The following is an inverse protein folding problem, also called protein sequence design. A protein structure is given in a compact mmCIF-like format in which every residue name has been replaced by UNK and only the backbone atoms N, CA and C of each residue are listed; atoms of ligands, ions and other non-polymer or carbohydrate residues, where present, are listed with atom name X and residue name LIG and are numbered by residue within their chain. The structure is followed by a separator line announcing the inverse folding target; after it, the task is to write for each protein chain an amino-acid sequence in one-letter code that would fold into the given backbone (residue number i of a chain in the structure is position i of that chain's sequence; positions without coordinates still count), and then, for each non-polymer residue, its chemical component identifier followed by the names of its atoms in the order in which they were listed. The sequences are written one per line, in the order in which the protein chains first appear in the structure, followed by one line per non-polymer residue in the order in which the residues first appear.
data_IF_170673611782
#
_entry.id   IF_170673611782
#
_cell.length_a   1.000
_cell.length_b   1.000
_cell.length_c   1.000
_cell.angle_alpha   90.00
_cell.angle_beta   90.00
_cell.angle_gamma   90.00
#
_symmetry.space_group_name_H-M   'P 1'
#
loop_
_entity.id
_entity.type
_entity.pdbx_description
1 polymer ?
#
# COMPACT_ATOMS: atom_id res chain seq x y z
N UNK A 1 -29.14 -31.08 -40.10
CA UNK A 1 -30.03 -31.44 -40.69
C UNK A 1 -30.65 -30.63 -41.62
N UNK A 2 -31.15 -29.33 -41.67
CA UNK A 2 -32.04 -28.34 -42.17
C UNK A 2 -30.88 -28.29 -43.56
N UNK A 3 -30.09 -27.68 -43.46
CA UNK A 3 -29.34 -28.10 -44.78
C UNK A 3 -28.91 -28.61 -45.50
N UNK A 4 -28.92 -30.38 -44.98
CA UNK A 4 -28.85 -31.52 -45.96
C UNK A 4 -30.22 -32.06 -46.99
N UNK A 5 -31.12 -31.66 -45.78
CA UNK A 5 -32.50 -31.74 -46.24
C UNK A 5 -32.74 -30.94 -47.57
N UNK A 6 -32.60 -29.70 -47.65
CA UNK A 6 -32.45 -28.52 -48.09
C UNK A 6 -31.48 -29.15 -49.92
N UNK A 7 -30.39 -29.72 -49.55
CA UNK A 7 -29.77 -30.16 -50.63
C UNK A 7 -29.82 -31.05 -51.09
N UNK A 8 -30.71 -32.42 -50.36
CA UNK A 8 -30.89 -33.30 -50.84
C UNK A 8 -32.74 -33.40 -51.74
N UNK A 9 -33.33 -32.45 -51.27
CA UNK A 9 -34.78 -31.38 -52.34
C UNK A 9 -34.03 -31.04 -53.45
N UNK A 10 -33.03 -30.14 -53.53
CA UNK A 10 -32.65 -29.89 -54.68
C UNK A 10 -32.02 -30.44 -55.56
N UNK A 11 -31.13 -31.98 -55.08
CA UNK A 11 -30.48 -32.68 -56.09
C UNK A 11 -32.07 -33.47 -57.06
N UNK A 12 -33.05 -33.72 -55.85
CA UNK A 12 -34.00 -34.66 -56.54
C UNK A 12 -34.81 -33.43 -57.71
N UNK A 13 -35.06 -32.26 -57.53
CA UNK A 13 -36.01 -31.15 -58.16
C UNK A 13 -34.38 -31.34 -59.36
N UNK A 14 -33.77 -31.40 -59.58
CA UNK A 14 -32.56 -31.40 -60.90
C UNK A 14 -32.71 -32.59 -61.01
N UNK A 15 -32.44 -33.54 -60.50
CA UNK A 15 -33.10 -34.60 -61.84
C UNK A 15 -34.23 -34.97 -62.17
N UNK A 16 -35.18 -34.70 -61.21
CA UNK A 16 -36.58 -34.35 -62.30
C UNK A 16 -36.28 -33.57 -63.26
N UNK A 17 -35.83 -32.42 -63.24
CA UNK A 17 -35.58 -31.66 -64.25
C UNK A 17 -35.16 -32.02 -65.69
N UNK A 18 -34.22 -32.93 -65.21
CA UNK A 18 -33.46 -33.64 -66.00
C UNK A 18 -34.16 -34.67 -66.65
N UNK A 19 -34.86 -34.97 -66.39
CA UNK A 19 -35.74 -36.50 -67.12
C UNK A 19 -36.66 -36.00 -68.38
N UNK A 20 -36.74 -37.23 -69.39
CA UNK A 20 -37.11 -37.37 -70.81
C UNK A 20 -37.98 -38.16 -71.09
N UNK A 21 -38.86 -38.43 -71.84
CA UNK A 21 -39.91 -39.37 -72.08
C UNK A 21 -38.78 -40.84 -72.35
N UNK A 22 -37.21 -40.83 -72.82
CA UNK A 22 -36.59 -41.80 -73.05
C UNK A 22 -35.55 -41.85 -72.04
N UNK A 23 -35.62 -41.09 -70.71
CA UNK A 23 -34.97 -41.57 -70.01
C UNK A 23 -34.89 -42.73 -68.94
N UNK A 24 -33.91 -43.57 -68.50
CA UNK A 24 -34.38 -44.75 -67.80
C UNK A 24 -35.06 -44.72 -66.43
N UNK A 25 -35.60 -45.41 -66.15
CA UNK A 25 -36.44 -45.46 -64.65
C UNK A 25 -38.01 -44.56 -65.19
N UNK A 26 -38.24 -43.77 -65.94
CA UNK A 26 -39.34 -43.89 -66.26
C UNK A 26 -40.61 -44.90 -66.53
N UNK A 27 -41.60 -44.75 -65.03
CA UNK A 27 -42.68 -45.86 -65.12
C UNK A 27 -43.48 -45.31 -65.15
N UNK A 28 -45.48 -46.16 -64.71
CA UNK A 28 -46.59 -45.89 -64.50
C UNK A 28 -46.53 -45.68 -62.65
N UNK A 29 -46.27 -45.08 -62.17
CA UNK A 29 -46.50 -44.98 -60.67
C UNK A 29 -48.58 -44.47 -60.07
N UNK A 30 -48.61 -45.48 -59.51
CA UNK A 30 -50.42 -45.71 -59.26
C UNK A 30 -50.59 -44.80 -57.99
N UNK A 31 -51.44 -44.33 -57.70
CA UNK A 31 -51.64 -43.74 -56.59
C UNK A 31 -50.94 -42.27 -56.32
N UNK A 32 -49.72 -42.03 -56.83
CA UNK A 32 -48.51 -40.70 -56.44
C UNK A 32 -49.55 -39.58 -56.47
N UNK A 33 -50.74 -39.55 -57.21
CA UNK A 33 -51.60 -38.08 -57.91
C UNK A 33 -52.36 -37.96 -56.41
N UNK A 34 -52.68 -38.88 -55.62
CA UNK A 34 -52.68 -39.10 -54.39
C UNK A 34 -52.34 -37.76 -53.55
N UNK A 35 -52.46 -36.69 -53.10
CA UNK A 35 -51.61 -35.82 -52.38
C UNK A 35 -51.75 -36.20 -50.81
N UNK A 36 -50.57 -36.60 -50.34
CA UNK A 36 -50.28 -36.63 -48.77
C UNK A 36 -51.15 -35.66 -48.07
N UNK A 37 -51.98 -35.79 -46.92
CA UNK A 37 -52.23 -34.54 -46.05
C UNK A 37 -51.29 -34.13 -45.07
N UNK A 38 -50.02 -35.28 -44.62
CA UNK A 38 -49.06 -34.43 -44.00
C UNK A 38 -47.97 -33.88 -44.61
N UNK A 39 -48.23 -34.04 -45.59
CA UNK A 39 -46.78 -33.25 -46.86
C UNK A 39 -47.08 -31.49 -46.53
N UNK A 40 -46.19 -30.59 -46.16
CA UNK A 40 -46.33 -29.23 -45.68
C UNK A 40 -46.28 -28.45 -47.16
N UNK A 41 -47.53 -27.56 -47.05
CA UNK A 41 -48.21 -26.29 -47.97
C UNK A 41 -46.66 -24.96 -48.44
N UNK A 42 -46.71 -24.34 -49.06
CA UNK A 42 -45.65 -23.40 -49.46
C UNK A 42 -46.16 -22.47 -48.00
N UNK A 43 -47.33 -22.13 -47.70
CA UNK A 43 -47.37 -21.18 -47.14
C UNK A 43 -46.80 -21.49 -45.28
N UNK A 44 -47.09 -22.60 -44.70
CA UNK A 44 -46.62 -23.86 -43.88
C UNK A 44 -45.24 -23.82 -43.83
N UNK A 45 -44.37 -23.90 -45.18
CA UNK A 45 -43.13 -23.93 -45.32
C UNK A 45 -42.56 -22.56 -45.07
N UNK A 46 -43.39 -21.75 -45.48
CA UNK A 46 -42.75 -20.13 -45.42
C UNK A 46 -43.11 -19.75 -43.74
N UNK A 47 -43.97 -20.07 -43.49
CA UNK A 47 -44.00 -20.05 -42.08
C UNK A 47 -42.42 -20.30 -40.74
N UNK A 48 -43.11 -22.32 -41.22
CA UNK A 48 -41.81 -22.85 -40.59
C UNK A 48 -40.78 -21.58 -41.24
N UNK A 49 -39.91 -21.55 -42.13
CA UNK A 49 -38.68 -20.84 -42.26
C UNK A 49 -38.47 -19.71 -41.87
N UNK A 50 -39.54 -18.48 -41.92
CA UNK A 50 -39.20 -17.25 -41.51
C UNK A 50 -39.41 -17.65 -40.26
N UNK A 51 -40.25 -18.57 -38.76
CA UNK A 51 -39.68 -18.49 -37.38
C UNK A 51 -38.62 -18.97 -37.42
N UNK A 52 -37.46 -19.96 -37.93
CA UNK A 52 -36.43 -20.99 -38.15
C UNK A 52 -35.59 -19.13 -38.54
N UNK A 53 -35.69 -18.74 -39.01
CA UNK A 53 -34.99 -17.53 -39.30
C UNK A 53 -35.03 -16.22 -38.21
N UNK A 54 -36.48 -15.99 -37.86
CA UNK A 54 -36.73 -15.17 -37.15
C UNK A 54 -36.24 -15.33 -35.33
N UNK A 55 -36.10 -16.94 -34.89
CA UNK A 55 -35.44 -17.50 -33.83
C UNK A 55 -33.92 -17.36 -34.34
N UNK A 56 -33.04 -17.65 -34.94
CA UNK A 56 -31.74 -17.47 -35.59
C UNK A 56 -31.57 -15.68 -35.26
N UNK A 57 -31.87 -15.38 -35.69
CA UNK A 57 -31.68 -13.82 -35.44
C UNK A 57 -31.86 -12.56 -34.16
N UNK A 58 -32.68 -13.69 -33.40
CA UNK A 58 -33.23 -13.29 -31.82
C UNK A 58 -31.78 -14.38 -31.02
N UNK A 59 -31.75 -15.28 -31.38
CA UNK A 59 -30.43 -15.85 -30.53
C UNK A 59 -28.93 -15.58 -30.54
N UNK A 60 -28.97 -14.59 -32.12
CA UNK A 60 -27.94 -14.11 -32.39
C UNK A 60 -27.80 -12.79 -31.81
N UNK A 61 -28.82 -11.88 -32.05
CA UNK A 61 -28.88 -11.07 -30.81
C UNK A 61 -28.57 -10.71 -29.49
N UNK A 62 -29.24 -11.99 -28.76
CA UNK A 62 -28.96 -12.34 -27.49
C UNK A 62 -27.46 -12.84 -26.96
N UNK A 63 -26.99 -13.49 -27.99
CA UNK A 63 -25.49 -13.61 -27.84
C UNK A 63 -24.60 -12.63 -28.10
N UNK A 64 -24.78 -11.36 -28.46
CA UNK A 64 -24.04 -10.36 -28.99
C UNK A 64 -24.45 -9.54 -27.38
N UNK A 65 -25.45 -9.41 -27.26
CA UNK A 65 -25.89 -8.87 -25.69
C UNK A 65 -24.79 -9.32 -24.86
N UNK A 66 -25.17 -10.47 -24.09
CA UNK A 66 -24.29 -11.45 -23.61
C UNK A 66 -23.02 -10.98 -23.66
N UNK A 67 -22.45 -10.97 -25.06
CA UNK A 67 -20.58 -11.35 -24.92
C UNK A 67 -20.43 -9.28 -24.57
N UNK A 68 -21.53 -8.13 -24.83
CA UNK A 68 -20.98 -7.03 -24.79
C UNK A 68 -21.16 -6.75 -23.17
N UNK A 69 -21.88 -7.69 -22.71
CA UNK A 69 -22.31 -7.44 -21.14
C UNK A 69 -21.08 -8.25 -20.42
N UNK A 70 -19.79 -9.41 -20.75
CA UNK A 70 -19.22 -10.17 -20.60
C UNK A 70 -18.60 -8.88 -20.61
N UNK A 71 -18.24 -8.12 -21.91
CA UNK A 71 -16.95 -7.60 -22.02
C UNK A 71 -16.65 -6.09 -21.25
N UNK A 72 -18.33 -5.72 -20.89
CA UNK A 72 -17.91 -4.54 -19.94
C UNK A 72 -17.96 -4.86 -18.45
N UNK A 73 -18.11 -5.79 -18.39
CA UNK A 73 -18.10 -6.37 -16.63
C UNK A 73 -16.43 -6.45 -16.57
N UNK A 74 -15.55 -7.22 -17.63
CA UNK A 74 -14.20 -7.41 -17.39
C UNK A 74 -13.24 -6.27 -17.13
N UNK A 75 -14.09 -4.99 -18.17
CA UNK A 75 -13.08 -4.07 -18.52
C UNK A 75 -13.58 -3.04 -17.15
N UNK A 76 -14.60 -3.17 -16.58
CA UNK A 76 -14.58 -2.61 -15.17
C UNK A 76 -14.39 -3.41 -14.21
N UNK A 77 -14.10 -4.81 -14.20
CA UNK A 77 -13.51 -5.41 -12.66
C UNK A 77 -11.36 -4.77 -12.85
N UNK A 78 -11.12 -5.00 -14.10
CA UNK A 78 -9.56 -4.57 -14.64
C UNK A 78 -9.63 -3.05 -14.64
N UNK A 79 -10.53 -2.27 -14.68
CA UNK A 79 -10.76 -0.64 -14.13
C UNK A 79 -10.70 -0.82 -12.59
N UNK A 80 -11.19 -1.31 -11.84
CA UNK A 80 -11.37 -0.89 -10.36
C UNK A 80 -10.28 -2.06 -9.66
N UNK A 81 -9.27 -2.97 -10.15
CA UNK A 81 -8.32 -3.29 -9.64
C UNK A 81 -7.06 -2.34 -9.96
N UNK A 82 -7.08 -1.92 -10.88
CA UNK A 82 -6.08 -0.55 -11.06
C UNK A 82 -6.23 0.41 -10.14
N UNK A 83 -7.72 0.79 -9.74
CA UNK A 83 -7.68 1.83 -9.16
C UNK A 83 -7.33 1.40 -7.94
N UNK A 84 -7.92 0.14 -7.25
CA UNK A 84 -7.23 -0.44 -6.10
C UNK A 84 -5.58 -0.28 -6.06
N UNK A 85 -5.11 -0.66 -6.74
CA UNK A 85 -3.64 -1.00 -6.98
C UNK A 85 -3.22 0.51 -6.79
N UNK A 86 -3.05 1.04 -7.22
CA UNK A 86 -3.16 3.02 -7.35
C UNK A 86 -3.31 3.59 -6.32
N UNK A 87 -4.47 3.40 -5.46
CA UNK A 87 -4.63 3.59 -4.16
C UNK A 87 -3.61 3.10 -3.05
N UNK A 88 -3.95 1.71 -2.92
CA UNK A 88 -3.07 1.31 -2.00
C UNK A 88 -1.47 1.20 -2.08
N UNK A 89 -0.93 1.79 -3.21
CA UNK A 89 0.53 2.08 -3.48
C UNK A 89 0.77 3.70 -3.04
N UNK A 90 -0.36 4.41 -3.63
CA UNK A 90 -0.57 6.00 -3.08
C UNK A 90 -0.18 5.78 -1.40
N UNK A 91 -1.22 5.25 -0.34
CA UNK A 91 -0.76 4.56 1.11
C UNK A 91 0.30 4.11 1.35
N UNK A 92 0.75 3.16 0.68
CA UNK A 92 1.83 2.92 1.23
C UNK A 92 2.88 3.78 1.16
N UNK A 93 3.12 5.05 0.07
CA UNK A 93 4.26 5.67 -0.34
C UNK A 93 3.88 6.81 0.96
N UNK A 94 2.77 7.16 0.93
CA UNK A 94 2.14 8.32 2.44
C UNK A 94 2.97 7.80 3.86
N UNK A 95 2.30 6.15 4.12
CA UNK A 95 2.79 6.23 4.89
C UNK A 95 3.92 5.95 5.36
N UNK A 96 5.43 5.49 4.45
CA UNK A 96 6.36 5.49 4.14
C UNK A 96 7.65 7.11 4.62
N UNK A 97 6.12 7.98 4.29
CA UNK A 97 7.31 9.19 4.33
C UNK A 97 6.55 9.93 6.13
N UNK A 98 5.71 9.30 6.54
CA UNK A 98 5.39 9.72 7.68
C UNK A 98 6.13 9.43 8.84
N UNK A 99 5.97 8.10 8.69
CA UNK A 99 7.35 7.11 9.71
C UNK A 99 8.54 7.59 9.24
N UNK A 100 9.26 8.20 7.74
CA UNK A 100 10.50 9.03 7.68
C UNK A 100 10.31 9.98 8.66
N UNK A 101 9.82 10.80 8.47
CA UNK A 101 9.50 12.03 8.96
C UNK A 101 9.71 12.07 10.58
N UNK A 102 8.87 10.99 11.08
CA UNK A 102 8.39 10.77 12.55
C UNK A 102 10.05 10.19 13.03
N UNK A 103 10.45 9.14 12.06
CA UNK A 103 11.33 9.03 12.58
C UNK A 103 13.21 9.96 12.27
N UNK A 104 12.92 11.00 11.58
CA UNK A 104 13.58 12.31 11.53
C UNK A 104 13.74 13.31 12.80
N UNK A 105 12.44 13.50 13.07
CA UNK A 105 12.32 14.04 14.67
C UNK A 105 12.81 13.55 15.65
N UNK A 106 12.75 12.11 15.64
CA UNK A 106 13.32 11.59 16.74
C UNK A 106 14.72 11.29 17.17
N UNK A 107 15.33 11.48 15.84
CA UNK A 107 16.95 11.51 15.69
C UNK A 107 16.86 13.10 16.38
N UNK A 108 16.74 14.22 15.81
CA UNK A 108 16.46 14.97 15.94
C UNK A 108 16.48 15.61 17.76
N UNK A 109 15.41 14.88 18.13
CA UNK A 109 15.12 15.16 19.26
C UNK A 109 16.08 14.44 19.98
N UNK A 110 16.68 13.08 19.98
CA UNK A 110 17.69 12.52 20.40
C UNK A 110 19.04 13.21 20.27
N UNK A 111 18.96 13.84 19.38
CA UNK A 111 20.56 14.52 19.29
C UNK A 111 20.70 15.38 20.58
N UNK A 112 19.37 16.30 20.71
CA UNK A 112 18.99 17.48 21.52
C UNK A 112 19.94 16.97 23.01
N UNK A 113 18.51 15.38 23.21
CA UNK A 113 18.85 14.73 24.57
C UNK A 113 20.53 14.41 24.53
N UNK A 114 21.20 14.01 23.51
CA UNK A 114 22.36 13.81 23.85
C UNK A 114 23.81 14.93 24.51
N UNK A 115 23.17 15.95 23.60
CA UNK A 115 23.92 17.27 24.03
C UNK A 115 23.38 17.59 25.67
N UNK A 116 22.31 17.46 25.91
CA UNK A 116 22.22 17.81 27.40
C UNK A 116 22.68 16.83 28.07
N UNK A 117 22.80 15.63 28.06
CA UNK A 117 23.70 14.81 28.66
C UNK A 117 24.92 15.43 28.43
N UNK A 118 25.70 15.97 28.02
CA UNK A 118 26.86 16.20 27.61
C UNK A 118 27.09 17.20 28.56
N UNK A 119 26.44 18.28 28.42
CA UNK A 119 26.13 19.80 28.90
C UNK A 119 26.29 19.74 30.76
N UNK A 120 25.33 18.18 31.18
CA UNK A 120 25.31 18.16 32.52
C UNK A 120 26.24 17.67 32.90
N UNK A 121 27.13 16.44 32.24
CA UNK A 121 28.15 15.89 32.58
C UNK A 121 29.19 17.13 32.96
N UNK A 122 29.31 17.87 32.51
CA UNK A 122 30.14 19.24 32.65
C UNK A 122 29.70 20.18 33.65
N UNK A 123 28.38 20.12 33.70
CA UNK A 123 28.47 21.00 34.90
C UNK A 123 28.78 20.34 36.28
N UNK A 124 28.20 19.11 36.26
CA UNK A 124 28.86 18.01 37.17
C UNK A 124 30.25 18.17 37.78
N UNK A 125 30.98 17.90 36.83
CA UNK A 125 32.50 18.59 37.28
C UNK A 125 33.01 19.75 37.08
N UNK A 126 32.08 20.90 36.83
CA UNK A 126 32.42 22.00 37.58
C UNK A 126 32.11 22.37 38.78
N UNK A 127 30.98 21.70 38.94
CA UNK A 127 30.10 22.07 40.36
C UNK A 127 31.58 21.07 41.18
N UNK A 128 32.01 20.06 41.09
CA UNK A 128 33.08 19.41 41.63
C UNK A 128 34.21 19.93 42.06
N UNK A 129 34.80 20.61 40.96
CA UNK A 129 36.32 21.10 40.67
C UNK A 129 35.51 22.37 42.18
N UNK A 130 34.29 23.22 41.94
CA UNK A 130 34.00 24.52 42.81
C UNK A 130 33.98 24.08 44.46
N UNK A 131 33.67 22.61 44.71
CA UNK A 131 33.69 22.20 45.91
C UNK A 131 34.86 22.23 46.45
N UNK A 132 35.82 21.51 45.58
CA UNK A 132 37.32 21.40 45.75
C UNK A 132 37.90 22.79 46.58
N UNK A 133 37.61 23.84 45.27
CA UNK A 133 38.18 24.92 45.56
C UNK A 133 37.57 25.56 47.39
N UNK A 134 36.68 25.37 47.37
CA UNK A 134 36.06 25.69 48.85
C UNK A 134 36.39 25.32 49.51
N UNK A 135 36.58 23.61 49.75
CA UNK A 135 37.36 23.27 50.39
C UNK A 135 38.37 23.49 50.86
N UNK A 136 39.35 23.90 49.86
CA UNK A 136 40.64 24.54 49.95
C UNK A 136 40.80 26.10 50.84
N UNK A 137 39.64 26.44 50.42
CA UNK A 137 39.75 27.92 51.41
C UNK A 137 39.31 27.50 52.53
N UNK A 138 38.47 26.62 52.85
CA UNK A 138 37.71 26.67 54.33
C UNK A 138 38.94 26.00 55.26
N UNK A 139 40.00 24.85 54.05
CA UNK A 139 41.07 24.56 55.14
C UNK A 139 41.82 25.49 55.84
N UNK A 140 41.95 26.16 54.43
CA UNK A 140 43.02 27.80 54.72
C UNK A 140 42.62 28.76 56.08
N UNK A 141 41.23 29.10 56.41
CA UNK A 141 40.40 29.60 57.02
C UNK A 141 40.02 28.65 58.30
N UNK A 142 40.05 27.41 58.42
CA UNK A 142 39.86 26.75 59.79
C UNK A 142 41.17 26.87 60.55
N UNK A 143 42.69 26.80 59.70
CA UNK A 143 43.75 26.61 59.96
C UNK A 143 44.19 28.29 60.27
N UNK A 144 43.55 29.39 59.82
CA UNK A 144 44.01 30.79 60.66
C UNK A 144 43.10 31.10 61.75
N UNK A 145 42.33 29.72 61.97
CA UNK A 145 41.05 30.16 63.07
C UNK A 145 42.19 29.39 64.49
N UNK A 146 42.27 28.28 64.24
CA UNK A 146 43.16 27.39 65.05
C UNK A 146 44.23 28.23 65.54
N UNK A 147 45.09 28.63 64.33
CA UNK A 147 46.34 29.43 64.89
C UNK A 147 46.17 30.59 65.99
N UNK A 148 45.08 30.97 65.65
CA UNK A 148 44.58 32.02 66.73
C UNK A 148 43.73 32.09 67.88
N UNK A 149 43.58 30.73 68.08
CA UNK A 149 42.62 29.90 68.98
C UNK A 149 43.95 29.54 70.32
N UNK A 150 45.06 29.60 69.61
CA UNK A 150 46.28 29.14 70.81
C UNK A 150 47.21 30.36 71.32
N UNK A 151 46.67 31.14 70.89
CA UNK A 151 47.22 32.62 71.97
C UNK A 151 47.28 32.39 73.50
N UNK A 152 47.79 32.93 74.30
CA UNK A 152 48.01 32.28 75.75
C UNK A 152 47.49 33.41 76.54
N UNK A 153 46.77 32.95 77.27
CA UNK A 153 46.11 33.73 78.43
C UNK A 153 45.32 35.06 77.91
N UNK A 154 45.29 36.45 78.34
CA UNK A 154 44.90 37.61 77.71
C UNK A 154 44.93 37.72 76.36
N UNK A 155 46.08 37.20 75.72
CA UNK A 155 46.20 38.02 74.69
C UNK A 155 45.22 36.56 73.44
N UNK A 156 44.39 36.10 73.88
CA UNK A 156 43.31 35.55 73.22
C UNK A 156 42.13 35.35 73.48
N UNK A 157 41.84 37.01 73.15
CA UNK A 157 40.67 37.84 72.40
C UNK A 157 40.29 37.76 71.40
N UNK A 158 39.04 37.42 71.30
CA UNK A 158 37.62 37.29 70.70
C UNK A 158 37.87 38.99 69.96
N UNK A 159 38.98 39.43 69.41
CA UNK A 159 38.88 41.02 68.84
C UNK A 159 38.13 40.69 67.13
N UNK A 160 38.15 41.61 66.33
CA UNK A 160 36.85 41.42 65.15
C UNK A 160 37.57 41.03 64.02
N UNK A 161 39.05 39.94 63.81
CA UNK A 161 39.35 39.56 62.94
C UNK A 161 38.98 38.51 63.08
N UNK A 162 38.99 37.90 64.25
CA UNK A 162 38.33 36.39 64.87
C UNK A 162 37.01 35.74 64.28
N UNK A 163 36.12 37.18 64.74
CA UNK A 163 34.92 36.97 64.78
C UNK A 163 34.46 36.50 63.24
N UNK A 164 35.08 37.49 62.25
CA UNK A 164 35.01 37.43 60.75
C UNK A 164 35.52 36.15 60.28
N UNK A 165 36.68 35.50 60.93
CA UNK A 165 37.06 34.08 60.35
C UNK A 165 36.43 32.85 60.84
N UNK A 166 35.47 33.34 62.09
CA UNK A 166 34.33 32.36 62.58
C UNK A 166 33.48 32.40 61.68
N UNK A 167 32.66 33.69 61.15
CA UNK A 167 31.63 33.70 59.81
C UNK A 167 32.13 33.12 58.68
N UNK A 168 33.52 33.95 58.32
CA UNK A 168 34.14 33.02 57.03
C UNK A 168 34.14 32.01 57.01
N UNK A 169 34.23 31.00 58.11
CA UNK A 169 34.62 29.25 58.29
C UNK A 169 33.13 28.68 57.85
N UNK A 170 31.95 29.22 58.40
CA UNK A 170 30.39 28.85 58.49
C UNK A 170 29.98 29.18 57.14
N UNK A 171 29.96 30.04 56.46
CA UNK A 171 29.90 30.55 55.20
C UNK A 171 30.59 29.64 54.16
N UNK A 172 31.63 29.27 54.02
CA UNK A 172 32.65 28.50 53.24
C UNK A 172 31.49 26.95 53.06
N UNK A 173 31.41 26.59 54.86
CA UNK A 173 30.33 25.42 54.86
C UNK A 173 29.04 25.28 54.00
N UNK A 174 28.59 26.10 54.60
CA UNK A 174 27.13 26.42 54.10
C UNK A 174 27.00 26.67 52.25
N UNK A 175 28.19 27.50 51.62
CA UNK A 175 28.31 26.75 50.51
C UNK A 175 28.75 25.75 49.75
N UNK A 176 29.48 24.74 50.62
CA UNK A 176 29.97 23.96 50.16
C UNK A 176 28.75 23.15 50.55
N UNK A 177 27.83 22.72 51.24
CA UNK A 177 26.65 22.62 51.04
C UNK A 177 25.78 22.40 49.80
N UNK A 178 25.94 23.48 49.32
CA UNK A 178 25.02 24.05 48.53
C UNK A 178 25.59 23.61 47.32
N UNK A 179 26.69 23.64 46.78
CA UNK A 179 27.33 22.75 45.61
C UNK A 179 27.00 21.58 45.88
N UNK A 180 27.32 20.32 46.63
CA UNK A 180 27.08 19.22 46.97
C UNK A 180 25.68 18.92 46.67
N UNK A 181 24.79 20.00 47.35
CA UNK A 181 23.25 19.66 47.41
C UNK A 181 22.45 20.32 45.34
N UNK A 182 23.39 20.73 44.81
CA UNK A 182 23.59 21.10 43.52
C UNK A 182 23.68 20.04 42.47
N UNK A 183 25.40 19.52 43.11
CA UNK A 183 25.62 17.87 42.37
C UNK A 183 24.50 16.82 42.31
N UNK A 184 23.37 16.68 43.48
CA UNK A 184 23.44 15.75 43.67
C UNK A 184 21.45 16.00 42.59
N UNK A 185 20.98 17.33 42.26
CA UNK A 185 20.01 17.39 41.53
C UNK A 185 20.72 17.33 40.19
N UNK A 186 21.96 17.67 39.68
CA UNK A 186 22.18 17.66 38.63
C UNK A 186 22.71 15.84 38.00
N UNK A 187 22.94 15.08 39.03
CA UNK A 187 23.59 13.66 38.93
C UNK A 187 21.87 12.96 38.99
N UNK A 188 20.63 14.06 39.08
CA UNK A 188 19.01 13.24 39.10
C UNK A 188 18.98 13.77 37.65
N UNK A 189 19.20 14.56 37.23
CA UNK A 189 18.72 15.29 35.95
C UNK A 189 19.31 14.16 34.97
N UNK A 190 20.65 14.20 35.09
CA UNK A 190 21.60 13.07 34.60
C UNK A 190 21.00 11.90 33.88
N UNK A 191 20.54 11.12 35.14
CA UNK A 191 19.85 9.62 34.99
C UNK A 191 18.89 9.74 34.21
N UNK A 192 17.84 10.76 34.29
CA UNK A 192 16.55 11.01 33.69
C UNK A 192 16.76 10.82 32.10
N UNK A 193 17.66 12.13 32.14
CA UNK A 193 18.51 12.29 30.47
C UNK A 193 18.74 10.99 29.93
N UNK A 194 19.60 9.96 30.08
CA UNK A 194 19.94 9.03 30.29
C UNK A 194 18.57 7.58 29.99
N UNK A 195 17.87 7.67 30.68
CA UNK A 195 16.22 6.67 30.49
C UNK A 195 15.88 7.54 29.27
N UNK A 196 15.68 8.54 28.98
CA UNK A 196 14.99 9.25 28.06
C UNK A 196 15.84 9.70 26.86
N UNK A 197 17.26 8.72 26.67
CA UNK A 197 17.86 8.77 25.71
C UNK A 197 17.42 7.02 25.09
N UNK A 198 17.78 6.42 25.99
CA UNK A 198 17.13 4.63 25.39
C UNK A 198 16.01 4.76 24.85
N UNK A 199 14.86 5.25 25.89
CA UNK A 199 14.02 4.84 25.22
C UNK A 199 13.61 5.33 23.74
N UNK A 200 14.30 6.56 23.52
CA UNK A 200 14.20 7.63 21.89
C UNK A 200 15.16 6.53 21.33
N UNK A 201 16.07 5.84 21.28
CA UNK A 201 16.89 4.66 20.84
C UNK A 201 15.92 4.05 20.51
N UNK A 202 15.37 3.14 21.33
CA UNK A 202 14.34 1.94 21.24
C UNK A 202 13.15 2.74 20.10
N UNK A 203 12.73 3.77 20.31
CA UNK A 203 11.66 4.53 19.25
C UNK A 203 12.33 4.60 17.40
N UNK A 204 13.27 5.14 17.45
CA UNK A 204 13.96 5.52 16.34
C UNK A 204 14.53 3.44 15.48
N UNK A 205 14.76 2.55 16.91
CA UNK A 205 14.68 1.45 16.45
C UNK A 205 13.77 0.77 15.45
N UNK A 206 11.89 1.01 16.04
CA UNK A 206 10.96 0.79 15.24
C UNK A 206 10.90 1.19 14.46
N UNK A 207 11.21 2.19 14.36
CA UNK A 207 10.90 3.24 13.08
C UNK A 207 11.87 2.77 12.10
N UNK A 208 13.05 2.85 12.26
CA UNK A 208 13.80 1.99 11.20
C UNK A 208 13.43 0.20 10.56
N UNK A 209 13.24 -0.33 11.36
CA UNK A 209 12.34 -1.98 11.01
C UNK A 209 11.14 -1.56 10.59
N UNK A 210 10.29 -0.62 11.17
CA UNK A 210 8.89 0.03 10.31
C UNK A 210 9.18 0.29 8.76
N UNK A 211 10.19 1.14 8.25
CA UNK A 211 10.71 1.55 7.38
C UNK A 211 11.17 0.27 6.35
N UNK A 212 11.86 -0.31 6.61
CA UNK A 212 12.82 -1.80 5.93
C UNK A 212 11.44 -2.94 6.06
N UNK A 213 10.56 -2.61 6.18
CA UNK A 213 9.48 -3.75 6.49
C UNK A 213 8.42 -3.06 4.98
N UNK A 214 8.06 -2.06 5.25
CA UNK A 214 7.37 -1.27 4.02
C UNK A 214 8.17 -0.74 2.82
N UNK A 215 9.44 -0.73 2.63
CA UNK A 215 10.57 -0.50 1.84
C UNK A 215 10.51 -1.63 1.36
N UNK A 216 11.02 -2.74 1.84
CA UNK A 216 12.19 -3.66 1.17
C UNK A 216 11.10 -5.07 1.36
N UNK A 217 10.22 -4.92 1.60
CA UNK A 217 8.90 -6.33 1.45
C UNK A 217 7.86 -6.09 1.10
N UNK A 218 7.11 -4.39 1.06
CA UNK A 218 6.03 -4.23 0.85
C UNK A 218 6.13 -3.54 -0.46
N UNK A 219 6.57 -2.59 -0.62
CA UNK A 219 7.33 -1.97 -1.61
C UNK A 219 7.40 -3.25 -3.14
N UNK A 220 8.32 -3.83 -2.16
CA UNK A 220 8.99 -4.72 -3.36
C UNK A 220 7.73 -5.63 -3.97
N UNK A 221 7.17 -6.31 -3.01
CA UNK A 221 6.11 -7.40 -3.53
C UNK A 221 5.02 -6.27 -4.90
N UNK A 222 4.72 -5.17 -3.93
CA UNK A 222 4.08 -4.25 -4.95
C UNK A 222 4.49 -3.35 -5.94
N UNK A 223 5.83 -3.50 -6.46
CA UNK A 223 6.49 -3.09 -7.60
C UNK A 223 6.03 -3.58 -8.99
N UNK A 224 5.36 -4.71 -8.95
CA UNK A 224 4.81 -5.53 -10.55
C UNK A 224 2.98 -5.47 -10.51
N UNK A 225 2.70 -5.12 -11.71
CA UNK A 225 1.12 -5.50 -11.49
C UNK A 225 0.94 -6.65 -11.79
N UNK A 226 0.35 -7.08 -10.62
CA UNK A 226 -0.32 -9.19 -11.00
C UNK A 226 -1.12 -8.61 -12.18
N UNK A 227 -1.87 -7.83 -13.02
CA UNK A 227 -2.77 -8.12 -13.35
C UNK A 227 -2.40 -7.99 -14.99
N UNK A 228 -1.62 -9.16 -15.18
CA UNK A 228 -1.66 -9.16 -17.20
C UNK A 228 -2.27 -8.69 -17.85
N UNK A 229 -1.87 -8.52 -19.14
CA UNK A 229 -2.78 -7.83 -20.13
C UNK A 229 -4.21 -8.12 -20.73
N UNK A 230 -4.84 -7.69 -19.66
CA UNK A 230 -6.51 -7.95 -19.89
C UNK A 230 -7.61 -7.06 -20.94
N UNK A 231 -6.55 -6.28 -20.98
CA UNK A 231 -7.10 -4.63 -22.14
C UNK A 231 -7.27 -5.40 -23.41
N UNK A 232 -6.19 -6.85 -23.91
CA UNK A 232 -5.74 -7.25 -25.03
C UNK A 232 -6.92 -8.30 -25.79
N UNK A 233 -7.35 -8.85 -25.02
CA UNK A 233 -8.28 -10.33 -24.97
C UNK A 233 -9.26 -10.64 -25.19
N UNK A 234 -10.16 -8.90 -24.82
CA UNK A 234 -11.76 -8.66 -25.39
C UNK A 234 -11.95 -8.33 -26.74
N UNK A 235 -11.04 -8.21 -27.58
CA UNK A 235 -11.35 -8.12 -28.99
C UNK A 235 -11.18 -9.36 -29.98
N UNK A 236 -10.65 -10.25 -29.04
CA UNK A 236 -9.98 -11.50 -30.11
C UNK A 236 -11.11 -12.40 -30.21
N UNK A 237 -12.20 -12.27 -30.33
CA UNK A 237 -13.22 -13.54 -30.46
C UNK A 237 -14.12 -12.42 -31.78
N UNK A 238 -13.86 -12.93 -32.78
CA UNK A 238 -14.19 -12.49 -33.88
C UNK A 238 -16.03 -13.05 -33.94
N UNK A 239 -16.70 -12.23 -33.79
CA UNK A 239 -18.09 -12.69 -34.36
C UNK A 239 -17.68 -13.23 -35.68
N UNK A 240 -18.37 -14.25 -36.25
CA UNK A 240 -18.49 -14.60 -37.55
C UNK A 240 -19.60 -13.74 -38.45
N UNK A 241 -19.08 -12.50 -38.82
CA UNK A 241 -20.41 -11.78 -39.74
C UNK A 241 -20.74 -12.39 -40.90
N UNK A 242 -22.11 -12.29 -40.96
CA UNK A 242 -22.75 -13.12 -41.79
C UNK A 242 -22.30 -12.11 -43.49
N UNK A 243 -21.24 -12.69 -44.07
CA UNK A 243 -21.31 -12.33 -45.31
C UNK A 243 -22.59 -13.16 -45.79
N UNK A 244 -23.65 -12.40 -45.75
CA UNK A 244 -24.57 -12.82 -46.66
C UNK A 244 -24.12 -12.75 -48.39
N UNK A 245 -23.76 -14.00 -48.81
CA UNK A 245 -23.51 -13.75 -49.96
C UNK A 245 -24.53 -13.08 -51.12
N UNK A 246 -24.74 -12.32 -51.31
CA UNK A 246 -26.18 -11.50 -52.28
C UNK A 246 -25.29 -12.68 -53.53
N UNK A 247 -26.04 -13.53 -53.67
CA UNK A 247 -26.39 -14.08 -55.06
C UNK A 247 -26.61 -13.39 -55.90
N UNK A 248 -26.01 -13.05 -57.01
CA UNK A 248 -26.17 -11.92 -58.15
C UNK A 248 -27.05 -12.37 -58.92
N UNK A 249 -28.50 -12.28 -59.08
CA UNK A 249 -29.12 -12.92 -60.30
C UNK A 249 -28.49 -12.72 -61.50
N UNK A 250 -28.13 -13.66 -62.40
CA UNK A 250 -27.72 -13.37 -63.78
C UNK A 250 -28.92 -13.16 -64.61
N UNK A 251 -29.20 -12.05 -64.71
CA UNK A 251 -29.96 -11.48 -65.92
C UNK A 251 -29.44 -11.99 -67.52
N UNK A 252 -29.42 -13.00 -67.88
CA UNK A 252 -29.63 -13.68 -69.29
C UNK A 252 -30.94 -13.42 -70.45
N UNK A 253 -30.82 -12.01 -71.01
CA UNK A 253 -31.50 -11.58 -72.30
C UNK A 253 -32.09 -12.70 -73.20
#
# INVERSE_FOLDING_TARGET
MDKANKFMNLQLDEAAHSLKNSSAGVHYYDGVECIDQTQSVPETWNAEVADKIRRSQAERTASRKMRERIAKGVAHASKALADKWNAVNAALAQRIREVTDARNQLQASLGKTLQAIADTEKEIEDLKKSVIDKENHLKTATTRLNTRLRRPGMENCRDPAMLHLICEVQQLKDAIQTLKDQIRRAEGMLQELLRLRTEKEGQVAVKNNSLFIDREKCLALRSTWPGGPTAGAANAIPCPSNTVSTVRACNCA
#
